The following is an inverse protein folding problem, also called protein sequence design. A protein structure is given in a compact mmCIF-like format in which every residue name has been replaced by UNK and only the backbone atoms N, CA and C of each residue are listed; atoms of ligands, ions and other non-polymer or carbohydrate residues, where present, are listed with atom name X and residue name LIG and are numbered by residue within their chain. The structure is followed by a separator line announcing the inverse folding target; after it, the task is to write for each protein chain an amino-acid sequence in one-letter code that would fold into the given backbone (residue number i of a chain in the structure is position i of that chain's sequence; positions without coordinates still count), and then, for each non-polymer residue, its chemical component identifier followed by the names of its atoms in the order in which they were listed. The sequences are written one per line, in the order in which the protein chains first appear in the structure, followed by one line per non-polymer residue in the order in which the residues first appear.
data_IF_892029701557
#
_entry.id   IF_892029701557
#
_cell.length_a   1.000
_cell.length_b   1.000
_cell.length_c   1.000
_cell.angle_alpha   90.00
_cell.angle_beta   90.00
_cell.angle_gamma   90.00
#
_symmetry.space_group_name_H-M   'P 1'
#
loop_
_entity.id
_entity.type
_entity.pdbx_description
1 polymer ?
#
# COMPACT_ATOMS: atom_id res chain seq x y z
N UNK A 1 -27.99 -20.00 -45.89
CA UNK A 1 -27.22 -19.90 -44.67
C UNK A 1 -27.03 -18.67 -44.52
N UNK A 2 -26.56 -17.50 -45.83
CA UNK A 2 -26.59 -16.35 -45.31
C UNK A 2 -27.78 -14.91 -45.00
N UNK A 3 -28.67 -15.84 -44.76
CA UNK A 3 -29.91 -14.91 -44.10
C UNK A 3 -30.60 -15.46 -42.34
N UNK A 4 -29.52 -16.20 -42.45
CA UNK A 4 -29.77 -16.46 -40.88
C UNK A 4 -29.00 -15.73 -39.76
N UNK A 5 -27.43 -15.09 -40.48
CA UNK A 5 -26.51 -14.38 -39.89
C UNK A 5 -27.41 -12.71 -39.48
N UNK A 6 -28.66 -12.26 -40.68
CA UNK A 6 -28.69 -10.92 -40.55
C UNK A 6 -29.84 -11.07 -39.55
N UNK A 7 -30.64 -11.98 -39.32
CA UNK A 7 -31.79 -12.07 -37.82
C UNK A 7 -30.81 -12.04 -36.51
N UNK A 8 -29.63 -12.85 -36.26
CA UNK A 8 -29.24 -12.54 -34.71
C UNK A 8 -28.69 -10.73 -34.45
N UNK A 9 -28.48 -10.32 -35.83
CA UNK A 9 -27.84 -8.77 -35.82
C UNK A 9 -29.28 -7.98 -34.88
N UNK A 10 -30.77 -7.82 -35.79
CA UNK A 10 -31.80 -7.44 -35.47
C UNK A 10 -32.07 -7.03 -33.62
N UNK A 11 -32.14 -8.26 -33.36
CA UNK A 11 -32.20 -8.86 -32.00
C UNK A 11 -31.40 -8.24 -31.02
N UNK A 12 -30.46 -7.02 -31.34
CA UNK A 12 -29.12 -7.05 -30.96
C UNK A 12 -29.34 -5.44 -30.12
N UNK A 13 -30.35 -4.65 -30.97
CA UNK A 13 -30.36 -2.94 -31.22
C UNK A 13 -30.84 -2.51 -29.46
N UNK A 14 -32.33 -3.40 -29.72
CA UNK A 14 -32.31 -3.19 -27.71
C UNK A 14 -31.69 -3.28 -26.56
N UNK A 15 -31.19 -4.36 -26.60
CA UNK A 15 -29.88 -5.00 -25.59
C UNK A 15 -28.78 -3.39 -25.60
N UNK A 16 -28.24 -3.31 -27.24
CA UNK A 16 -27.59 -2.45 -26.86
C UNK A 16 -27.74 -0.43 -26.47
N UNK A 17 -29.10 -0.30 -26.57
CA UNK A 17 -29.32 1.08 -25.94
C UNK A 17 -29.81 0.97 -24.25
N UNK A 18 -29.71 -0.38 -23.52
CA UNK A 18 -29.94 -1.04 -22.45
C UNK A 18 -28.62 -1.32 -21.50
N UNK A 19 -27.65 -1.71 -23.05
CA UNK A 19 -26.02 -1.94 -22.47
C UNK A 19 -25.40 -0.60 -22.38
N UNK A 20 -25.67 0.75 -23.03
CA UNK A 20 -25.32 1.97 -23.50
C UNK A 20 -25.74 2.89 -21.77
N UNK A 21 -26.92 2.78 -21.52
CA UNK A 21 -27.45 3.06 -20.08
C UNK A 21 -26.76 2.88 -18.66
N UNK A 22 -26.17 1.63 -19.04
CA UNK A 22 -25.83 1.07 -18.05
C UNK A 22 -24.74 1.55 -18.12
N UNK A 23 -23.87 1.28 -19.33
CA UNK A 23 -22.26 1.73 -18.91
C UNK A 23 -22.29 3.09 -18.76
N UNK A 24 -22.86 3.94 -18.88
CA UNK A 24 -22.97 5.87 -18.63
C UNK A 24 -23.60 5.66 -17.34
N UNK A 25 -24.25 4.72 -16.61
CA UNK A 25 -24.44 4.89 -15.26
C UNK A 25 -23.12 4.10 -14.22
N UNK A 26 -22.73 3.31 -15.11
CA UNK A 26 -21.29 2.70 -14.45
C UNK A 26 -20.74 3.42 -14.19
N UNK A 27 -20.14 4.70 -14.95
CA UNK A 27 -18.98 5.50 -15.51
C UNK A 27 -19.01 6.76 -14.07
N UNK A 28 -20.41 6.79 -13.63
CA UNK A 28 -20.51 7.85 -12.58
C UNK A 28 -20.51 7.65 -11.29
N UNK A 29 -20.45 5.93 -11.26
CA UNK A 29 -20.45 5.55 -9.86
C UNK A 29 -19.01 5.34 -9.37
N UNK A 30 -17.88 4.82 -10.35
CA UNK A 30 -17.05 4.29 -10.41
C UNK A 30 -15.99 5.61 -9.97
N UNK A 31 -16.10 6.49 -10.23
CA UNK A 31 -15.22 7.62 -9.82
C UNK A 31 -15.11 7.92 -8.33
N UNK A 32 -16.66 7.58 -7.44
CA UNK A 32 -16.78 8.20 -6.10
C UNK A 32 -16.19 6.76 -5.32
N UNK A 33 -15.96 5.32 -5.99
CA UNK A 33 -15.36 4.41 -5.34
C UNK A 33 -13.95 4.66 -4.80
N UNK A 34 -13.12 5.00 -6.32
CA UNK A 34 -12.20 5.34 -6.17
C UNK A 34 -11.57 6.65 -5.35
N UNK A 35 -12.48 7.25 -5.13
CA UNK A 35 -12.23 9.03 -4.31
C UNK A 35 -11.92 8.53 -2.85
N UNK A 36 -13.28 7.08 -2.40
CA UNK A 36 -13.12 7.06 -1.22
C UNK A 36 -11.84 5.88 -0.64
N UNK A 37 -11.71 5.40 -1.38
CA UNK A 37 -10.21 4.44 -0.82
C UNK A 37 -8.97 5.55 -1.13
N UNK A 38 -9.10 6.55 -2.31
CA UNK A 38 -8.09 7.50 -1.95
C UNK A 38 -8.06 8.62 -0.65
N UNK A 39 -9.15 8.90 -0.34
CA UNK A 39 -9.47 9.19 0.83
C UNK A 39 -9.21 8.87 2.41
N UNK A 40 -9.25 7.24 2.43
CA UNK A 40 -9.15 6.71 3.48
C UNK A 40 -7.61 6.33 3.44
N UNK A 41 -6.53 6.15 1.67
CA UNK A 41 -5.73 5.84 1.97
C UNK A 41 -4.88 6.96 2.62
N UNK A 42 -5.34 8.29 2.02
CA UNK A 42 -4.48 9.71 2.57
C UNK A 42 -4.83 9.81 4.30
N UNK A 43 -5.55 9.35 4.54
CA UNK A 43 -5.93 9.35 6.10
C UNK A 43 -5.14 8.44 6.78
N UNK A 44 -5.38 7.46 6.49
CA UNK A 44 -3.94 6.31 6.90
C UNK A 44 -2.61 6.73 6.73
N UNK A 45 -2.12 7.39 5.55
CA UNK A 45 -0.81 7.69 4.86
C UNK A 45 -0.13 9.00 6.37
N UNK A 46 -1.33 9.69 6.28
CA UNK A 46 -1.56 11.07 7.48
C UNK A 46 -1.07 10.47 8.84
N UNK A 47 -1.75 9.29 9.34
CA UNK A 47 -1.81 8.67 10.22
C UNK A 47 -0.65 7.89 10.25
N UNK A 48 0.18 7.21 9.51
CA UNK A 48 1.44 6.62 9.41
C UNK A 48 2.59 7.44 9.65
N UNK A 49 2.49 8.93 9.10
CA UNK A 49 3.38 9.60 9.14
C UNK A 49 3.48 10.31 10.47
N UNK A 50 2.45 10.98 10.98
CA UNK A 50 2.45 11.01 12.80
C UNK A 50 2.53 10.32 13.72
N UNK A 51 2.30 8.91 13.18
CA UNK A 51 2.52 7.69 14.23
C UNK A 51 3.98 7.56 13.98
N UNK A 52 4.86 7.12 13.10
CA UNK A 52 5.97 6.84 12.77
C UNK A 52 7.16 8.05 13.14
N UNK A 53 6.71 9.37 12.90
CA UNK A 53 7.21 10.53 13.22
C UNK A 53 7.91 10.37 14.84
N UNK A 54 6.17 10.42 15.59
CA UNK A 54 6.37 10.20 16.76
C UNK A 54 7.34 9.00 17.56
N UNK A 55 6.92 8.02 16.71
CA UNK A 55 7.88 6.55 17.24
C UNK A 55 9.51 7.19 16.99
N UNK A 56 10.09 7.57 15.75
CA UNK A 56 11.14 7.36 15.24
C UNK A 56 12.13 8.00 15.65
N UNK A 57 11.23 9.74 15.98
CA UNK A 57 12.04 11.60 15.86
C UNK A 57 11.88 11.38 17.31
N UNK A 58 10.03 11.67 18.08
CA UNK A 58 9.63 12.37 18.74
C UNK A 58 10.27 11.15 20.13
N UNK A 59 10.00 10.10 19.75
CA UNK A 59 10.33 8.90 21.17
C UNK A 59 11.85 9.19 21.71
N UNK A 60 12.68 9.31 20.91
CA UNK A 60 14.22 9.10 21.22
C UNK A 60 14.60 10.61 22.03
N UNK A 61 14.43 11.58 21.20
CA UNK A 61 14.35 12.89 21.47
C UNK A 61 14.01 13.16 22.73
N UNK A 62 12.52 12.93 23.50
CA UNK A 62 11.67 13.26 24.54
C UNK A 62 12.55 12.07 25.85
N UNK A 63 12.81 11.09 25.46
CA UNK A 63 13.68 10.21 26.38
C UNK A 63 15.25 10.86 26.85
N UNK A 64 15.74 11.49 26.26
CA UNK A 64 17.14 12.58 26.80
C UNK A 64 16.22 13.33 27.64
N UNK A 65 15.34 13.49 27.70
CA UNK A 65 14.27 14.55 28.53
C UNK A 65 13.59 13.85 29.58
N UNK A 66 14.44 12.98 30.24
CA UNK A 66 14.55 12.29 31.68
C UNK A 66 12.82 12.26 32.67
N UNK A 67 11.71 13.41 32.37
CA UNK A 67 10.84 13.08 32.94
C UNK A 67 9.54 12.76 32.15
N UNK A 68 9.38 12.51 30.86
CA UNK A 68 8.31 12.37 30.28
C UNK A 68 8.03 10.59 29.59
N UNK A 69 8.73 9.89 29.78
CA UNK A 69 8.85 8.93 29.31
C UNK A 69 8.59 7.56 30.28
N UNK A 70 8.61 7.74 31.06
CA UNK A 70 8.97 7.02 32.61
C UNK A 70 6.91 6.84 33.05
N UNK A 71 6.36 8.08 32.73
CA UNK A 71 4.85 8.52 32.26
C UNK A 71 4.09 7.94 30.99
N UNK A 72 4.56 7.51 29.97
CA UNK A 72 4.00 7.24 28.65
C UNK A 72 3.78 5.63 28.95
N UNK A 73 2.48 4.88 29.00
CA UNK A 73 2.14 4.02 30.27
C UNK A 73 2.89 3.24 28.77
N UNK A 74 3.20 1.56 29.35
CA UNK A 74 3.55 0.82 28.87
C UNK A 74 2.80 -0.03 27.78
N UNK A 75 1.28 0.09 28.03
CA UNK A 75 0.58 0.31 26.85
C UNK A 75 0.14 1.13 25.12
N UNK A 76 0.98 2.01 25.73
CA UNK A 76 1.44 3.33 24.74
C UNK A 76 2.18 3.00 24.03
N UNK A 77 2.87 2.12 24.09
CA UNK A 77 4.66 1.84 23.43
C UNK A 77 4.24 0.56 22.63
N UNK A 78 3.44 -0.43 22.98
CA UNK A 78 3.05 -1.57 22.82
C UNK A 78 1.76 -1.25 21.36
N UNK A 79 1.22 0.04 21.84
CA UNK A 79 -0.13 0.45 21.15
C UNK A 79 0.81 0.75 19.45
N UNK A 80 1.15 1.81 19.90
CA UNK A 80 2.21 2.57 18.63
C UNK A 80 3.00 1.48 17.89
N UNK A 81 3.52 0.30 18.28
CA UNK A 81 4.27 -0.43 17.92
C UNK A 81 3.53 -1.30 16.86
N UNK A 82 2.47 -1.85 17.46
CA UNK A 82 0.88 -2.69 17.21
C UNK A 82 0.39 -1.63 15.79
N UNK A 83 0.33 -0.41 16.48
CA UNK A 83 -0.38 0.68 14.98
C UNK A 83 0.27 1.00 13.72
N UNK A 84 1.43 1.18 14.21
CA UNK A 84 2.32 1.36 12.89
C UNK A 84 2.16 0.05 12.26
N UNK A 85 2.54 -0.78 12.30
CA UNK A 85 2.70 -2.42 11.48
C UNK A 85 1.05 -1.97 10.83
N UNK A 86 0.05 -2.35 12.01
CA UNK A 86 -1.32 -2.32 11.05
C UNK A 86 -1.64 -1.74 10.39
N UNK A 87 -1.47 -0.28 10.41
CA UNK A 87 -2.01 0.67 9.82
C UNK A 87 -0.80 0.39 8.47
N UNK A 88 0.23 0.63 8.12
CA UNK A 88 1.35 0.19 6.94
C UNK A 88 0.78 -1.01 6.42
N UNK A 89 0.33 -2.02 6.81
CA UNK A 89 -0.18 -3.11 6.21
C UNK A 89 -1.52 -2.56 5.43
N UNK A 90 -2.55 -2.25 6.55
CA UNK A 90 -3.80 -1.83 5.62
C UNK A 90 -3.40 -1.10 4.48
N UNK A 91 -2.79 0.03 4.60
CA UNK A 91 -2.13 0.79 3.21
C UNK A 91 -1.58 -0.07 2.48
N UNK A 92 -0.66 -0.95 2.16
CA UNK A 92 -0.36 -1.79 1.26
C UNK A 92 -1.18 -2.08 0.65
N UNK A 93 -2.29 -3.17 1.36
CA UNK A 93 -3.20 -4.05 0.60
C UNK A 93 -4.44 -3.24 -0.20
N UNK A 94 -4.54 -1.63 0.61
CA UNK A 94 -5.45 -0.60 -0.33
C UNK A 94 -4.92 -0.30 -1.28
N UNK A 95 -3.79 -0.68 -1.55
CA UNK A 95 -2.58 0.08 -3.04
C UNK A 95 -2.42 -1.08 -3.85
N UNK A 96 -2.88 -2.69 -3.42
CA UNK A 96 -3.48 -3.60 -3.87
C UNK A 96 -4.43 -4.22 -4.72
N UNK A 97 -5.74 -3.52 -3.58
CA UNK A 97 -6.67 -3.26 -4.02
C UNK A 97 -7.12 -2.51 -5.41
N UNK A 98 -6.93 -0.96 -5.38
CA UNK A 98 -7.43 -0.32 -5.93
C UNK A 98 -6.40 -0.97 -7.43
N UNK A 99 -5.35 -1.43 -7.48
CA UNK A 99 -4.56 -2.03 -8.51
C UNK A 99 -6.03 -3.20 -9.50
N UNK A 100 -6.59 -4.04 -8.29
CA UNK A 100 -7.11 -5.24 -8.82
C UNK A 100 -8.13 -4.44 -9.23
N UNK A 101 -8.93 -3.85 -8.76
CA UNK A 101 -10.23 -3.08 -9.08
C UNK A 101 -9.71 -2.28 -10.32
N UNK A 102 -8.68 -1.68 -10.81
CA UNK A 102 -8.10 -0.83 -12.24
C UNK A 102 -8.05 -1.97 -13.10
N UNK A 103 -7.68 -2.93 -12.80
CA UNK A 103 -7.02 -4.16 -13.61
C UNK A 103 -8.52 -4.75 -14.27
N UNK A 104 -9.18 -4.73 -13.18
CA UNK A 104 -11.01 -5.51 -13.56
C UNK A 104 -11.61 -4.76 -14.11
N UNK A 105 -11.77 -3.23 -14.12
CA UNK A 105 -12.01 -1.64 -14.87
C UNK A 105 -11.89 -2.05 -16.32
N UNK A 106 -10.27 -2.34 -16.30
CA UNK A 106 -10.27 -2.28 -17.66
C UNK A 106 -9.70 -3.57 -18.71
N UNK A 107 -9.75 -5.05 -17.77
CA UNK A 107 -9.78 -6.00 -18.53
C UNK A 107 -11.59 -6.64 -19.18
N UNK A 108 -12.20 -6.54 -18.22
CA UNK A 108 -13.66 -7.22 -18.17
C UNK A 108 -14.54 -6.22 -18.75
N UNK A 109 -15.25 -6.04 -19.82
CA UNK A 109 -16.86 -5.15 -19.88
C UNK A 109 -17.59 -5.64 -19.54
N UNK A 110 -17.68 -7.09 -20.20
CA UNK A 110 -18.59 -8.06 -19.03
C UNK A 110 -19.50 -8.60 -17.75
N UNK A 111 -18.11 -8.49 -16.65
CA UNK A 111 -17.75 -8.86 -15.16
C UNK A 111 -18.44 -7.30 -14.60
N UNK A 112 -18.08 -6.50 -14.73
CA UNK A 112 -17.98 -5.35 -14.01
C UNK A 112 -19.42 -4.72 -13.37
N UNK A 113 -20.53 -5.53 -13.91
CA UNK A 113 -21.55 -5.49 -13.42
C UNK A 113 -21.80 -6.56 -12.30
N UNK A 114 -20.97 -7.24 -12.32
CA UNK A 114 -21.25 -8.55 -10.88
C UNK A 114 -20.08 -8.52 -10.02
N UNK A 115 -18.83 -8.08 -10.20
CA UNK A 115 -17.71 -8.45 -9.34
C UNK A 115 -17.71 -6.90 -8.74
N UNK A 116 -17.94 -5.63 -9.41
CA UNK A 116 -17.42 -4.78 -8.52
C UNK A 116 -18.65 -4.25 -7.99
N UNK A 117 -19.46 -4.55 -6.85
CA UNK A 117 -20.77 -4.62 -5.99
C UNK A 117 -20.20 -3.82 -4.39
N UNK A 118 -20.85 -2.61 -4.38
CA UNK A 118 -20.38 -1.71 -3.12
C UNK A 118 -20.15 -2.96 -2.13
N UNK A 119 -21.49 -3.76 -1.98
CA UNK A 119 -20.91 -4.92 -0.90
C UNK A 119 -19.97 -5.42 -1.02
N UNK A 120 -19.36 -6.25 -2.05
CA UNK A 120 -18.01 -6.84 -2.02
C UNK A 120 -16.65 -5.82 -1.57
N UNK A 121 -16.79 -4.73 -2.19
CA UNK A 121 -15.37 -4.06 -1.81
C UNK A 121 -15.30 -3.61 -0.15
N UNK A 122 -16.75 -3.47 0.21
CA UNK A 122 -16.40 -3.59 1.67
C UNK A 122 -16.40 -4.34 2.47
N UNK A 123 -16.66 -5.65 1.96
CA UNK A 123 -16.60 -7.11 2.81
C UNK A 123 -15.14 -7.19 2.57
N UNK A 124 -14.39 -6.85 1.31
CA UNK A 124 -13.17 -7.08 1.30
C UNK A 124 -12.15 -6.51 2.04
N UNK A 125 -12.55 -4.75 2.37
CA UNK A 125 -11.97 -4.14 2.91
C UNK A 125 -12.13 -4.49 4.54
N UNK A 126 -13.10 -4.87 4.96
CA UNK A 126 -13.19 -5.94 6.67
C UNK A 126 -12.49 -6.76 6.63
N UNK A 127 -12.31 -7.90 5.41
CA UNK A 127 -11.44 -9.03 6.06
C UNK A 127 -10.28 -8.10 6.25
N UNK A 128 -9.49 -7.32 4.96
CA UNK A 128 -8.41 -6.89 5.15
C UNK A 128 -8.16 -6.25 6.25
N UNK A 129 -8.38 -5.26 6.94
CA UNK A 129 -8.52 -4.58 8.59
C UNK A 129 -8.41 -6.15 9.70
N UNK A 130 -9.42 -6.82 9.33
CA UNK A 130 -9.17 -7.74 10.43
C UNK A 130 -8.11 -8.75 10.39
N UNK A 131 -7.50 -9.12 9.32
CA UNK A 131 -6.57 -9.89 8.90
C UNK A 131 -5.32 -9.52 9.34
N UNK A 132 -5.24 -7.74 9.10
CA UNK A 132 -4.06 -7.32 9.60
C UNK A 132 -4.38 -7.22 11.46
N UNK A 133 -5.52 -6.34 11.67
CA UNK A 133 -5.21 -6.54 12.95
C UNK A 133 -5.04 -8.04 13.17
N UNK A 134 -5.68 -9.46 13.41
CA UNK A 134 -5.10 -10.54 13.71
C UNK A 134 -3.56 -10.50 12.99
N UNK A 135 -2.92 -10.49 12.64
CA UNK A 135 -1.47 -10.59 12.42
C UNK A 135 -0.95 -9.39 13.36
N UNK A 136 -1.36 -8.40 13.29
CA UNK A 136 -0.21 -7.87 14.16
C UNK A 136 -0.78 -7.74 15.97
N UNK A 137 -2.07 -8.24 16.34
CA UNK A 137 -2.50 -8.22 17.76
C UNK A 137 -1.35 -9.01 18.59
N UNK A 138 -0.59 -9.86 18.27
CA UNK A 138 0.93 -10.50 18.70
C UNK A 138 1.16 -9.54 19.22
N UNK A 139 1.65 -8.25 18.88
CA UNK A 139 2.59 -7.75 19.52
C UNK A 139 2.10 -6.66 20.78
N UNK A 140 0.29 -6.19 21.06
CA UNK A 140 -0.07 -6.13 21.98
C UNK A 140 0.50 -7.15 23.10
N UNK A 141 0.18 -8.39 22.65
CA UNK A 141 0.39 -9.48 24.05
C UNK A 141 1.72 -9.85 24.31
N UNK A 142 2.63 -9.70 23.24
CA UNK A 142 4.08 -10.55 23.84
C UNK A 142 5.44 -9.68 23.59
N UNK A 143 4.75 -8.56 23.18
CA UNK A 143 5.89 -6.98 23.66
C UNK A 143 5.70 -6.50 25.40
N UNK A 144 6.81 -6.47 26.13
CA UNK A 144 6.72 -6.22 27.57
C UNK A 144 7.01 -4.97 27.81
N UNK A 145 6.43 -4.54 28.95
CA UNK A 145 6.60 -3.14 29.63
C UNK A 145 8.31 -2.71 29.71
N UNK A 146 8.76 -1.30 29.26
CA UNK A 146 9.37 -1.39 29.31
C UNK A 146 10.49 -0.90 30.53
N UNK A 147 11.89 -1.58 30.98
CA UNK A 147 12.48 -1.61 31.39
C UNK A 147 13.51 -0.60 30.93
N UNK A 148 13.57 0.11 32.23
CA UNK A 148 14.71 1.19 32.98
C UNK A 148 15.94 0.11 33.00
N UNK A 149 17.19 0.37 31.55
CA UNK A 149 18.31 -0.52 31.54
C UNK A 149 19.04 0.79 31.93
N UNK A 150 19.92 0.16 33.24
CA UNK A 150 20.90 1.54 33.24
C UNK A 150 22.21 1.01 32.51
N UNK A 151 23.04 1.97 32.10
CA UNK A 151 24.07 1.48 31.44
C UNK A 151 25.38 1.36 32.04
N UNK A 152 24.99 0.36 32.85
CA UNK A 152 26.10 -0.01 33.76
C UNK A 152 26.97 -0.94 32.94
N UNK A 153 26.84 -1.12 31.68
CA UNK A 153 27.92 -1.98 31.10
C UNK A 153 28.33 -1.54 30.07
N UNK A 154 29.50 -1.63 30.36
CA UNK A 154 30.81 -1.01 29.40
C UNK A 154 30.77 -1.15 28.06
N UNK A 155 29.75 -1.94 27.36
CA UNK A 155 29.97 -2.49 25.95
C UNK A 155 28.96 -1.59 24.96
N UNK A 156 27.92 -1.29 25.39
CA UNK A 156 26.70 -0.44 24.36
C UNK A 156 27.94 1.14 23.86
N UNK A 157 28.27 0.82 22.72
CA UNK A 157 28.16 2.46 22.32
C UNK A 157 27.53 3.94 21.85
N UNK A 158 26.54 3.65 23.11
CA UNK A 158 25.74 4.26 22.88
C UNK A 158 26.14 5.60 24.26
N UNK A 159 25.71 6.87 23.72
CA UNK A 159 26.26 7.91 25.10
C UNK A 159 25.37 7.54 26.00
N UNK A 160 26.02 7.91 26.96
CA UNK A 160 25.34 7.92 28.72
C UNK A 160 24.35 8.52 28.66
N UNK A 161 23.05 7.74 28.28
CA UNK A 161 21.39 7.91 28.04
C UNK A 161 20.62 6.87 28.62
N UNK A 162 19.18 7.18 28.88
CA UNK A 162 18.61 6.13 29.05
C UNK A 162 17.77 5.96 27.66
N UNK A 163 18.08 4.59 27.16
CA UNK A 163 17.10 4.63 26.09
C UNK A 163 15.97 3.59 26.31
N UNK A 164 14.60 3.91 26.06
CA UNK A 164 13.63 3.13 26.03
C UNK A 164 13.38 2.06 25.21
N UNK A 165 13.46 0.81 25.01
CA UNK A 165 12.77 0.09 23.90
C UNK A 165 11.78 -0.95 24.55
N UNK A 166 10.62 -0.89 23.44
CA UNK A 166 9.43 -1.96 23.90
C UNK A 166 10.58 -3.22 23.78
N UNK A 167 11.13 -4.24 25.40
CA UNK A 167 11.51 -4.98 25.01
C UNK A 167 10.58 -6.41 24.71
N UNK A 168 10.89 -7.60 24.73
CA UNK A 168 10.34 -8.73 24.62
C UNK A 168 10.02 -9.27 25.63
N UNK A 169 8.57 -9.47 26.18
CA UNK A 169 8.29 -10.73 27.09
C UNK A 169 8.70 -12.03 27.18
N UNK A 170 9.33 -12.72 26.08
CA UNK A 170 9.68 -14.00 26.18
C UNK A 170 10.86 -14.24 25.49
N UNK A 171 12.37 -15.09 25.44
CA UNK A 171 13.30 -15.14 24.60
C UNK A 171 12.79 -15.84 22.99
N UNK A 172 11.53 -16.49 23.53
CA UNK A 172 11.16 -17.65 22.78
C UNK A 172 10.44 -16.49 21.66
N UNK A 173 9.81 -15.45 21.66
CA UNK A 173 9.30 -14.58 20.92
C UNK A 173 10.35 -13.50 20.65
N UNK A 174 11.38 -13.39 21.19
CA UNK A 174 12.53 -12.27 20.43
C UNK A 174 13.23 -13.27 19.53
N UNK A 175 13.73 -14.52 19.63
CA UNK A 175 13.52 -15.32 18.57
C UNK A 175 12.96 -15.25 17.38
N UNK A 176 11.47 -15.35 17.59
CA UNK A 176 10.76 -15.11 16.59
C UNK A 176 10.85 -14.06 16.27
N UNK A 177 10.49 -12.46 16.61
CA UNK A 177 10.78 -11.31 16.20
C UNK A 177 12.04 -10.77 15.37
N UNK A 178 13.13 -11.64 15.81
CA UNK A 178 14.71 -11.39 15.25
C UNK A 178 14.56 -12.04 13.86
N UNK A 179 14.23 -13.30 14.44
CA UNK A 179 14.49 -14.27 12.81
C UNK A 179 13.45 -14.78 12.18
N UNK A 180 12.21 -14.93 12.25
CA UNK A 180 11.38 -15.31 11.88
C UNK A 180 9.86 -14.15 10.75
N UNK A 181 9.46 -13.17 11.87
CA UNK A 181 9.05 -11.76 11.54
C UNK A 181 10.05 -10.74 10.49
N UNK A 182 10.96 -10.77 10.29
CA UNK A 182 11.27 -10.09 9.28
C UNK A 182 11.34 -11.12 7.49
N UNK A 183 11.37 -11.69 7.66
CA UNK A 183 11.15 -12.97 6.40
C UNK A 183 9.79 -12.72 6.52
N UNK A 184 8.97 -13.12 7.33
CA UNK A 184 7.63 -13.05 6.68
C UNK A 184 7.15 -11.76 6.67
N UNK A 185 7.42 -10.66 7.08
CA UNK A 185 7.02 -8.91 6.58
C UNK A 185 7.19 -9.00 5.30
N UNK A 186 8.69 -9.19 4.72
CA UNK A 186 9.16 -9.10 3.62
C UNK A 186 8.24 -10.13 2.37
N UNK A 187 7.87 -11.33 2.73
CA UNK A 187 7.21 -12.17 1.87
C UNK A 187 5.70 -11.31 1.91
N UNK A 188 5.01 -11.13 2.66
CA UNK A 188 3.81 -11.25 2.77
C UNK A 188 3.01 -9.50 2.59
N UNK A 189 4.03 -8.89 3.33
CA UNK A 189 3.92 -7.35 2.86
C UNK A 189 4.35 -6.81 2.08
N UNK A 190 5.46 -7.19 1.30
CA UNK A 190 6.42 -6.59 0.29
C UNK A 190 6.25 -7.49 -1.01
N UNK A 191 6.57 -8.61 -1.26
CA UNK A 191 6.56 -9.79 -2.22
C UNK A 191 5.83 -9.92 -2.69
N UNK A 192 4.22 -10.08 -2.10
CA UNK A 192 3.09 -10.76 -2.23
C UNK A 192 2.82 -9.28 -3.08
N UNK A 193 2.35 -8.24 -2.19
CA UNK A 193 1.43 -7.12 -2.78
C UNK A 193 2.69 -6.67 -4.08
N UNK A 194 3.57 -6.57 -4.18
CA UNK A 194 4.27 -6.51 -5.60
C UNK A 194 4.19 -7.55 -6.89
N UNK A 195 4.06 -8.31 -6.63
CA UNK A 195 3.41 -9.91 -7.62
C UNK A 195 2.52 -9.53 -8.10
N UNK A 196 1.45 -9.00 -7.32
CA UNK A 196 0.09 -9.27 -7.62
C UNK A 196 -0.45 -7.29 -7.92
N UNK A 197 0.47 -6.04 -7.88
CA UNK A 197 0.47 -5.04 -8.45
C UNK A 197 1.10 -5.32 -9.80
N UNK A 198 2.22 -5.84 -9.97
CA UNK A 198 2.88 -6.72 -11.24
C UNK A 198 2.18 -7.38 -12.12
N UNK A 199 1.61 -7.89 -11.61
CA UNK A 199 0.92 -9.00 -12.73
C UNK A 199 -1.01 -8.28 -13.51
N UNK A 200 -1.18 -7.01 -12.60
CA UNK A 200 -2.62 -5.82 -12.63
C UNK A 200 -1.74 -5.05 -13.83
N UNK A 201 -0.79 -4.58 -13.83
CA UNK A 201 0.21 -3.99 -14.36
C UNK A 201 0.06 -4.67 -16.11
N UNK A 202 0.95 -5.81 -16.02
CA UNK A 202 0.65 -6.72 -17.35
C UNK A 202 -0.45 -6.36 -17.80
N UNK A 203 -1.48 -7.14 -17.36
CA UNK A 203 -2.93 -7.15 -17.63
C UNK A 203 -3.32 -5.75 -18.45
N UNK A 204 -2.71 -4.72 -17.38
CA UNK A 204 -3.40 -2.96 -18.12
C UNK A 204 -2.81 -3.32 -19.47
N UNK A 205 -1.26 -3.09 -19.47
CA UNK A 205 -0.67 -2.58 -20.67
C UNK A 205 -0.78 -3.73 -21.97
N UNK A 206 -1.30 -4.94 -21.42
CA UNK A 206 -2.03 -5.72 -22.63
C UNK A 206 -3.18 -5.42 -23.37
N UNK A 207 -4.35 -4.79 -22.34
CA UNK A 207 -5.44 -4.69 -22.87
C UNK A 207 -5.79 -3.42 -23.58
N UNK A 208 -4.73 -2.46 -23.22
CA UNK A 208 -4.61 -1.30 -23.67
C UNK A 208 -3.45 -1.35 -24.89
N UNK A 209 -2.83 -2.03 -25.25
CA UNK A 209 -1.96 -2.76 -26.53
C UNK A 209 -2.83 -3.40 -27.44
N UNK A 210 -3.97 -4.31 -26.94
CA UNK A 210 -5.23 -5.27 -27.89
C UNK A 210 -6.60 -3.85 -28.14
N UNK A 211 -6.07 -3.43 -27.00
CA UNK A 211 -7.65 -2.13 -27.54
C UNK A 211 -7.16 -0.66 -28.53
N UNK A 212 -5.86 -0.22 -29.08
CA UNK A 212 -5.35 0.68 -29.69
C UNK A 212 -5.26 -0.55 -31.30
N UNK A 213 -4.84 -1.63 -31.28
CA UNK A 213 -4.87 -2.85 -32.24
C UNK A 213 -6.38 -2.51 -33.01
N UNK A 214 -7.37 -2.47 -32.27
CA UNK A 214 -8.62 -2.72 -32.58
C UNK A 214 -8.90 -1.41 -33.15
N UNK A 215 -8.68 -0.78 -32.99
CA UNK A 215 -9.15 0.73 -33.68
C UNK A 215 -8.51 1.17 -34.57
N UNK A 216 -6.90 0.78 -34.49
CA UNK A 216 -6.06 1.27 -36.17
C UNK A 216 -7.26 -0.09 -37.31
N UNK A 217 -7.77 -0.82 -36.81
CA UNK A 217 -8.35 -1.84 -37.95
C UNK A 217 -9.69 -1.20 -37.87
N UNK A 218 -9.82 -0.12 -37.69
CA UNK A 218 -11.01 -0.10 -37.79
C UNK A 218 -11.25 1.79 -38.43
N UNK A 219 -10.06 2.56 -38.34
CA UNK A 219 -10.11 3.47 -38.54
C UNK A 219 -9.61 4.19 -40.18
N UNK A 220 -9.73 2.70 -41.11
CA UNK A 220 -10.04 2.68 -42.08
C UNK A 220 -10.96 2.63 -42.64
N UNK A 221 -12.64 3.26 -42.07
CA UNK A 221 -13.58 3.21 -42.59
C UNK A 221 -14.43 4.49 -41.90
N UNK A 222 -14.27 5.31 -41.11
CA UNK A 222 -14.81 6.41 -40.09
C UNK A 222 -14.08 7.68 -39.53
N UNK A 223 -14.09 8.94 -40.38
CA UNK A 223 -13.90 10.14 -40.10
C UNK A 223 -14.87 10.97 -39.02
N UNK A 224 -15.81 9.87 -38.12
CA UNK A 224 -16.67 10.97 -37.58
C UNK A 224 -16.52 10.46 -35.88
N UNK A 225 -15.82 9.85 -35.74
CA UNK A 225 -15.57 9.45 -34.08
C UNK A 225 -14.85 10.34 -33.29
N UNK A 226 -14.58 11.89 -33.90
CA UNK A 226 -13.47 12.44 -33.27
C UNK A 226 -13.86 13.21 -31.89
N UNK A 227 -14.93 13.13 -31.44
CA UNK A 227 -15.39 13.49 -30.15
C UNK A 227 -15.20 12.32 -28.96
N UNK A 228 -15.04 11.63 -29.13
CA UNK A 228 -14.33 10.12 -27.76
C UNK A 228 -12.73 9.99 -27.60
N UNK A 229 -12.00 11.24 -28.29
CA UNK A 229 -10.38 11.02 -28.41
C UNK A 229 -9.90 12.05 -26.84
N UNK A 230 -10.77 12.96 -26.63
CA UNK A 230 -9.93 13.67 -25.39
C UNK A 230 -10.48 12.66 -24.16
N UNK A 231 -11.27 12.45 -24.33
CA UNK A 231 -11.87 11.49 -22.85
C UNK A 231 -10.95 10.43 -22.61
N UNK A 232 -10.50 9.59 -23.73
CA UNK A 232 -9.12 8.41 -23.51
C UNK A 232 -7.94 8.94 -23.18
N UNK A 233 -7.57 10.35 -23.86
CA UNK A 233 -6.46 11.08 -23.59
C UNK A 233 -6.13 11.25 -22.02
N UNK A 234 -7.12 11.97 -21.37
CA UNK A 234 -7.45 12.11 -19.74
C UNK A 234 -7.52 10.81 -18.57
N UNK A 235 -7.83 9.66 -19.55
CA UNK A 235 -8.14 8.20 -18.78
C UNK A 235 -6.58 7.83 -18.86
N UNK A 236 -6.26 8.09 -20.00
CA UNK A 236 -4.89 7.60 -20.51
C UNK A 236 -3.44 8.49 -19.71
N UNK A 237 -3.80 9.51 -19.11
CA UNK A 237 -2.82 10.43 -18.42
C UNK A 237 -2.77 10.03 -16.94
N UNK A 238 -3.85 9.61 -16.18
CA UNK A 238 -4.73 9.65 -15.28
C UNK A 238 -3.88 7.90 -15.06
N UNK A 239 -3.95 6.83 -15.85
CA UNK A 239 -3.36 5.42 -15.88
C UNK A 239 -1.83 5.86 -15.46
N UNK A 240 -1.08 6.88 -16.74
CA UNK A 240 0.74 7.01 -16.18
C UNK A 240 0.69 7.35 -14.74
N UNK A 241 0.11 8.43 -14.27
CA UNK A 241 0.71 8.97 -12.80
C UNK A 241 0.26 7.59 -11.90
N UNK A 242 -0.82 6.60 -12.01
CA UNK A 242 -1.17 5.42 -11.28
C UNK A 242 0.23 4.29 -11.44
N UNK A 243 0.54 4.41 -12.99
CA UNK A 243 1.96 3.36 -12.97
C UNK A 243 2.97 3.65 -11.93
N UNK A 244 3.49 5.04 -12.22
CA UNK A 244 4.65 5.47 -11.95
C UNK A 244 4.52 5.47 -10.20
N UNK A 245 3.64 5.31 -9.55
CA UNK A 245 2.96 4.86 -8.05
C UNK A 245 3.07 4.05 -7.79
N UNK A 246 2.76 3.24 -8.49
CA UNK A 246 2.88 1.69 -7.89
C UNK A 246 4.35 1.11 -8.69
N UNK A 247 5.23 1.67 -9.24
CA UNK A 247 6.79 1.66 -9.13
C UNK A 247 7.10 2.20 -8.08
N UNK A 248 6.68 3.36 -7.85
CA UNK A 248 7.64 4.17 -6.78
C UNK A 248 7.84 3.17 -5.36
N UNK A 249 6.48 2.48 -5.31
CA UNK A 249 6.41 1.60 -4.06
C UNK A 249 7.18 0.73 -3.60
N UNK A 250 8.02 -0.35 -4.58
CA UNK A 250 8.93 -1.29 -4.54
C UNK A 250 10.16 -0.86 -4.42
N UNK A 251 10.22 0.28 -5.24
CA UNK A 251 11.64 0.97 -5.03
C UNK A 251 11.94 1.66 -3.98
N UNK A 252 10.59 2.66 -3.22
CA UNK A 252 11.35 2.81 -1.73
C UNK A 252 11.36 1.64 -0.73
N UNK A 253 9.93 0.58 -0.59
CA UNK A 253 10.06 0.09 0.30
C UNK A 253 11.17 -1.45 0.35
N UNK A 254 11.56 -2.08 -0.84
CA UNK A 254 12.66 -3.12 -1.12
C UNK A 254 14.28 -2.74 -0.16
N UNK A 255 14.59 -1.44 -0.28
CA UNK A 255 15.98 -0.93 0.32
C UNK A 255 16.02 -1.25 1.86
N UNK A 256 15.07 -0.55 2.25
CA UNK A 256 14.48 -0.59 3.69
C UNK A 256 14.53 -2.26 4.47
N UNK A 257 13.49 -2.78 3.93
CA UNK A 257 13.09 -4.61 4.39
C UNK A 257 14.47 -4.87 3.69
N UNK A 258 15.11 -4.88 2.67
CA UNK A 258 16.64 -6.01 2.83
C UNK A 258 17.51 -5.71 3.97
N UNK A 259 17.22 -4.34 4.11
CA UNK A 259 18.62 -3.96 4.95
C UNK A 259 18.41 -3.89 6.16
N UNK A 260 17.04 -4.11 6.88
CA UNK A 260 16.46 -4.27 8.02
C UNK A 260 16.74 -5.80 8.34
N UNK A 261 16.44 -7.01 7.14
CA UNK A 261 17.07 -8.40 7.49
C UNK A 261 18.39 -8.53 7.51
N UNK A 262 19.34 -8.34 6.82
CA UNK A 262 20.72 -7.63 6.75
C UNK A 262 21.01 -7.35 8.00
N UNK A 263 20.40 -6.24 9.30
CA UNK A 263 21.02 -6.52 10.38
C UNK A 263 20.57 -7.07 11.32
N UNK A 264 19.19 -7.84 10.97
CA UNK A 264 19.17 -8.33 11.84
C UNK A 264 19.90 -10.40 11.82
N UNK A 265 20.26 -10.66 10.90
CA UNK A 265 21.36 -11.85 10.47
C UNK A 265 22.67 -11.10 11.17
N UNK A 266 23.07 -9.48 10.47
CA UNK A 266 24.43 -9.48 10.92
C UNK A 266 24.47 -8.49 11.69
N UNK A 267 24.04 -8.46 13.00
CA UNK A 267 24.05 -6.99 14.18
C UNK A 267 25.50 -6.73 14.33
N UNK A 268 25.27 -5.36 14.16
CA UNK A 268 26.72 -4.48 13.90
C UNK A 268 27.46 -4.72 15.30
N UNK A 269 28.76 -4.80 15.01
CA UNK A 269 29.81 -4.95 16.20
C UNK A 269 30.38 -3.43 16.85
N UNK A 270 29.92 -2.73 15.82
CA UNK A 270 31.31 -1.21 16.49
C UNK A 270 30.09 -0.54 16.62
N UNK A 271 30.77 0.86 17.38
CA UNK A 271 29.61 1.82 17.41
C UNK A 271 29.34 2.57 16.31
N UNK A 272 30.05 3.22 15.36
CA UNK A 272 30.89 3.48 13.81
C UNK A 272 29.45 2.07 13.16
N UNK A 273 28.95 1.40 12.83
CA UNK A 273 28.66 0.67 11.86
C UNK A 273 27.01 0.50 12.73
N UNK A 274 26.63 0.71 14.51
CA UNK A 274 25.14 1.29 14.28
C UNK A 274 24.81 2.34 13.76
N UNK A 275 25.80 3.41 14.20
CA UNK A 275 25.81 5.03 13.46
C UNK A 275 25.18 4.87 11.99
N UNK A 276 26.06 4.20 11.70
CA UNK A 276 26.18 4.16 9.71
C UNK A 276 24.57 2.95 9.30
N UNK A 277 24.15 2.12 10.38
CA UNK A 277 22.91 1.59 10.13
C UNK A 277 21.79 2.48 10.45
N UNK A 278 21.80 3.24 11.52
CA UNK A 278 20.73 3.69 11.85
C UNK A 278 20.51 4.89 10.73
N UNK A 279 21.89 6.15 10.39
CA UNK A 279 21.31 7.00 9.19
C UNK A 279 20.75 6.07 7.91
N UNK A 280 21.16 4.85 7.66
CA UNK A 280 20.69 4.55 6.37
C UNK A 280 19.37 3.92 6.42
N UNK A 281 18.91 3.51 7.70
CA UNK A 281 17.43 3.19 8.60
C UNK A 281 16.44 4.42 8.07
N UNK A 282 17.12 5.38 9.19
CA UNK A 282 16.47 7.35 8.58
C UNK A 282 16.07 7.65 7.61
N UNK A 283 17.09 7.59 6.49
CA UNK A 283 17.16 7.59 5.13
C UNK A 283 15.89 7.17 4.83
N UNK A 284 16.16 5.60 4.59
CA UNK A 284 15.12 4.92 4.01
C UNK A 284 13.83 4.91 4.23
N UNK A 285 13.59 5.46 5.94
CA UNK A 285 12.08 6.43 6.27
C UNK A 285 11.72 7.23 5.61
N UNK A 286 12.56 8.19 5.80
CA UNK A 286 12.35 9.43 5.34
C UNK A 286 12.03 9.42 3.33
N UNK A 287 12.65 8.32 2.61
CA UNK A 287 12.30 7.64 1.08
C UNK A 287 10.62 7.85 1.34
N UNK A 288 10.23 6.44 2.36
CA UNK A 288 9.19 5.73 2.67
C UNK A 288 8.04 6.74 2.68
N UNK A 289 8.85 8.69 3.85
CA UNK A 289 7.24 9.07 3.49
C UNK A 289 7.31 10.18 2.67
N UNK A 290 8.38 10.50 1.59
CA UNK A 290 8.35 11.18 0.51
C UNK A 290 7.32 10.82 -0.17
N UNK A 291 7.13 8.93 -0.17
CA UNK A 291 6.64 8.49 -1.18
C UNK A 291 5.01 8.81 -1.09
N UNK A 292 4.84 8.36 0.56
CA UNK A 292 3.08 9.18 0.89
C UNK A 292 2.99 10.40 0.68
N UNK A 293 4.12 11.40 0.69
CA UNK A 293 3.62 12.45 -0.20
C UNK A 293 3.20 12.55 -1.48
N UNK A 294 4.07 12.10 -2.08
CA UNK A 294 3.96 12.15 -4.00
C UNK A 294 2.30 11.76 -3.93
N UNK A 295 2.00 10.49 -3.39
CA UNK A 295 0.68 9.75 -3.77
C UNK A 295 -0.39 10.67 -3.31
N UNK A 296 -0.10 11.38 -1.96
CA UNK A 296 -1.07 12.58 -1.72
C UNK A 296 -1.66 13.62 -2.69
N UNK A 297 0.03 13.97 -2.96
CA UNK A 297 -0.12 15.23 -4.68
C UNK A 297 -0.56 14.66 -5.62
N UNK A 298 0.02 13.37 -6.19
CA UNK A 298 -0.80 12.86 -7.28
C UNK A 298 -2.48 13.07 -6.98
N UNK A 299 -2.64 12.01 -6.00
CA UNK A 299 -4.22 12.28 -6.29
C UNK A 299 -4.96 13.29 -5.85
N UNK A 300 -4.03 14.26 -4.99
CA UNK A 300 -4.72 15.91 -5.05
C UNK A 300 -4.92 16.41 -6.87
N UNK A 301 -3.80 16.27 -7.23
CA UNK A 301 -3.92 16.86 -8.96
C UNK A 301 -4.29 16.19 -10.12
N UNK A 302 -4.84 14.74 -9.73
CA UNK A 302 -5.24 14.35 -10.62
C UNK A 302 -6.67 13.93 -10.63
N UNK A 303 -7.76 14.44 -9.08
CA UNK A 303 -8.36 14.25 -9.19
C UNK A 303 -9.60 15.37 -9.01
#
# INVERSE_FOLDING_TARGET
MRNFERNLFFSHNDSFDEYQKLTNIAHWIYPIWSITFIIIGTLINILIINVDITYHYLLPYITDGRMFLQYVLPFTCKFLVFFTFFLRYIFIWLIVMINIDRCLYLTTTTLKLLICRRRSANIISLVIVIFSFLVNAHFLIFLKDPIRIESSSRKACMLDGFYYYCESRNRHFENFYKNIWPIYNVIIFALVPVFIIFICFLLIVRNIYLSKRRIFDFDERRDSIISGSKQNDRLCSIGKVLIYLDLLFPVTIFPVLFFQIYINYYPPKTCLNIGIINLILSMGYSISFIKNTFAFLIFYFTG
#
